data_IF_382732385477
#
_entry.id   IF_382732385477
#
_cell.length_a   1.000
_cell.length_b   1.000
_cell.length_c   1.000
_cell.angle_alpha   90.00
_cell.angle_beta   90.00
_cell.angle_gamma   90.00
#
_symmetry.space_group_name_H-M   'P 1'
#
loop_
_entity.id
_entity.type
_entity.pdbx_description
1 polymer ?
#
# COMPACT_ATOMS: atom_id res chain seq x y z
N UNK A 1 -8.79 -17.00 1.10
CA UNK A 1 -9.39 -16.14 0.61
C UNK A 1 -9.01 -14.83 1.33
N UNK A 2 -7.95 -14.47 0.72
CA UNK A 2 -7.67 -12.84 2.20
C UNK A 2 -7.92 -11.66 1.47
N UNK A 3 -8.59 -10.85 2.21
CA UNK A 3 -9.05 -9.79 2.06
C UNK A 3 -8.18 -8.61 1.49
N UNK A 4 -8.30 -7.63 0.96
CA UNK A 4 -6.99 -6.70 0.76
C UNK A 4 -7.62 -5.54 2.25
N UNK A 5 -7.01 -5.44 3.20
CA UNK A 5 -7.14 -4.59 3.95
C UNK A 5 -7.89 -3.20 3.62
N UNK A 6 -8.39 -2.43 3.65
CA UNK A 6 -9.05 -0.73 3.31
C UNK A 6 -9.34 -0.09 4.45
N UNK A 7 -9.10 1.03 4.49
CA UNK A 7 -8.84 2.13 5.17
C UNK A 7 -10.17 2.67 6.02
N UNK A 8 -9.87 2.64 7.62
CA UNK A 8 -11.06 3.03 7.86
C UNK A 8 -10.88 5.06 7.88
N UNK A 9 -11.71 5.65 8.38
CA UNK A 9 -11.67 7.00 8.02
C UNK A 9 -10.38 7.67 8.61
N UNK A 10 -9.66 7.28 9.36
CA UNK A 10 -8.07 7.60 10.12
C UNK A 10 -6.94 7.61 9.07
N UNK A 11 -7.01 7.25 7.46
CA UNK A 11 -5.77 7.74 7.09
C UNK A 11 -6.23 8.99 6.21
N UNK A 12 -7.37 9.70 6.59
CA UNK A 12 -7.65 11.47 6.36
C UNK A 12 -6.84 12.75 7.22
N UNK A 13 -6.99 11.61 8.54
CA UNK A 13 -6.90 12.58 10.28
C UNK A 13 -5.26 12.94 9.75
N UNK A 14 -3.96 12.17 10.16
CA UNK A 14 -2.47 12.30 9.73
C UNK A 14 -2.76 13.70 8.69
N UNK A 15 -3.01 13.55 7.77
CA UNK A 15 -2.66 14.05 6.37
C UNK A 15 -2.99 15.52 6.40
N UNK A 16 -4.77 16.19 7.17
CA UNK A 16 -5.35 16.91 7.33
C UNK A 16 -4.88 17.61 8.64
N UNK A 17 -3.95 17.33 9.45
CA UNK A 17 -3.53 17.26 10.57
C UNK A 17 -2.13 17.81 10.46
N UNK A 18 -1.48 17.49 9.86
CA UNK A 18 -0.45 17.64 9.32
C UNK A 18 -0.14 18.87 8.73
N UNK A 19 -1.29 18.96 7.69
CA UNK A 19 -1.10 20.34 6.77
C UNK A 19 -1.78 21.11 7.51
N UNK A 20 -3.00 20.90 8.35
CA UNK A 20 -3.36 22.87 8.92
C UNK A 20 -2.33 22.90 10.03
N UNK A 21 -1.40 21.92 10.59
CA UNK A 21 -0.03 22.45 11.17
C UNK A 21 0.91 23.08 10.24
N UNK A 22 0.57 23.41 9.28
CA UNK A 22 1.94 23.94 7.82
C UNK A 22 2.83 23.02 7.89
N UNK A 23 2.77 21.60 8.20
CA UNK A 23 3.62 20.29 8.01
C UNK A 23 3.53 20.03 7.24
N UNK A 24 4.25 19.14 6.04
CA UNK A 24 4.12 18.19 5.00
C UNK A 24 3.62 17.14 5.58
N UNK A 25 2.36 16.72 5.27
CA UNK A 25 1.85 15.03 5.55
C UNK A 25 2.86 14.54 5.33
N UNK A 26 3.21 13.28 5.26
CA UNK A 26 4.04 12.27 5.35
C UNK A 26 3.08 11.58 3.72
N UNK A 27 3.83 11.23 3.09
CA UNK A 27 3.68 10.70 1.88
C UNK A 27 2.87 11.75 0.45
N UNK A 28 2.33 13.04 1.53
CA UNK A 28 2.32 14.31 -0.08
C UNK A 28 3.46 15.10 -0.51
N UNK A 29 3.65 15.11 -1.74
CA UNK A 29 4.15 15.73 -2.33
C UNK A 29 3.80 17.12 -2.73
N UNK A 30 2.72 17.64 -2.98
CA UNK A 30 1.93 18.61 -3.41
C UNK A 30 0.34 18.85 -3.10
N UNK A 31 0.20 20.10 -2.37
CA UNK A 31 -1.18 20.24 -2.32
C UNK A 31 -1.78 21.27 -4.02
N UNK A 32 -2.73 20.96 -4.75
CA UNK A 32 -3.02 21.47 -5.55
C UNK A 32 -4.34 22.08 -5.28
N UNK A 33 -4.08 23.46 -5.80
CA UNK A 33 -5.46 24.51 -6.11
C UNK A 33 -6.15 24.50 -7.25
N UNK A 34 -6.94 23.70 -7.27
CA UNK A 34 -8.10 23.25 -8.47
C UNK A 34 -9.14 23.61 -8.45
N UNK A 35 -9.26 25.21 -8.70
CA UNK A 35 -10.23 25.83 -8.77
C UNK A 35 -11.39 26.05 -7.48
N UNK A 36 -12.80 26.30 -7.94
CA UNK A 36 -13.95 26.11 -7.42
C UNK A 36 -14.58 24.94 -8.12
N UNK A 37 -15.93 24.70 -7.26
CA UNK A 37 -16.97 24.42 -7.33
C UNK A 37 -18.25 25.03 -6.78
N UNK A 38 -19.06 24.63 -7.98
CA UNK A 38 -20.46 26.06 -7.65
C UNK A 38 -21.65 25.06 -7.39
N UNK A 39 -21.82 25.21 -5.96
CA UNK A 39 -23.17 24.28 -5.40
C UNK A 39 -24.47 25.09 -5.49
N UNK A 40 -25.06 24.55 -6.37
CA UNK A 40 -26.87 25.51 -6.50
C UNK A 40 -27.86 24.82 -5.91
N UNK A 41 -27.86 23.21 -5.77
CA UNK A 41 -28.77 22.55 -5.56
C UNK A 41 -28.58 22.03 -3.73
N UNK A 42 -27.59 22.17 -3.81
CA UNK A 42 -26.89 21.75 -2.69
C UNK A 42 -26.64 19.66 -2.37
N UNK A 43 -27.41 19.08 -3.74
CA UNK A 43 -27.53 18.08 -4.10
C UNK A 43 -25.54 17.60 -4.38
N UNK A 44 -24.73 17.48 -4.03
CA UNK A 44 -23.55 16.82 -4.65
C UNK A 44 -23.36 15.12 -5.22
N UNK A 45 -23.14 15.20 -5.89
CA UNK A 45 -22.73 14.02 -6.97
C UNK A 45 -20.94 13.59 -6.77
N UNK A 46 -20.33 12.30 -6.54
CA UNK A 46 -19.14 12.08 -7.21
C UNK A 46 -19.45 10.76 -8.21
N UNK A 47 -18.81 10.59 -8.87
CA UNK A 47 -18.87 9.75 -9.93
C UNK A 47 -17.85 9.92 -10.93
N UNK A 48 -17.40 8.63 -11.89
CA UNK A 48 -16.82 9.09 -13.23
C UNK A 48 -18.08 10.01 -14.05
N UNK A 49 -17.81 11.36 -14.25
CA UNK A 49 -18.37 12.32 -14.94
C UNK A 49 -18.51 11.69 -16.85
N UNK A 50 -17.60 10.71 -17.27
CA UNK A 50 -17.87 10.03 -18.27
C UNK A 50 -18.75 8.78 -18.88
N UNK A 51 -18.45 8.08 -17.31
CA UNK A 51 -19.21 6.81 -17.33
C UNK A 51 -20.23 6.58 -16.98
N UNK A 52 -20.84 7.49 -15.84
CA UNK A 52 -21.78 7.39 -14.87
C UNK A 52 -22.29 8.74 -14.14
N UNK A 53 -22.51 9.81 -14.82
CA UNK A 53 -22.97 11.09 -15.06
C UNK A 53 -24.93 10.93 -14.58
N UNK A 54 -25.15 9.85 -14.54
CA UNK A 54 -26.58 9.68 -13.88
C UNK A 54 -26.45 9.45 -12.44
N UNK A 55 -25.23 8.72 -11.43
CA UNK A 55 -25.32 8.24 -10.58
C UNK A 55 -26.33 9.71 -9.81
N UNK A 56 -27.28 8.87 -8.91
CA UNK A 56 -27.88 9.84 -7.63
C UNK A 56 -26.67 10.78 -6.74
N UNK A 57 -27.31 11.49 -5.98
CA UNK A 57 -26.72 12.63 -5.33
C UNK A 57 -26.24 12.29 -4.10
N UNK A 58 -25.55 12.14 -2.84
CA UNK A 58 -25.27 11.85 -1.66
C UNK A 58 -26.78 12.49 -0.94
N UNK A 59 -26.93 11.75 -0.03
CA UNK A 59 -28.14 12.03 0.87
C UNK A 59 -28.25 13.56 1.54
N UNK A 60 -26.60 13.82 1.86
CA UNK A 60 -26.44 14.76 2.94
C UNK A 60 -26.39 15.69 1.89
N UNK A 61 -27.55 17.01 1.80
CA UNK A 61 -27.05 18.67 1.48
C UNK A 61 -25.88 19.13 2.13
N UNK A 62 -25.66 19.89 0.69
CA UNK A 62 -24.37 20.87 1.11
C UNK A 62 -25.13 22.55 0.86
N UNK A 63 -24.47 23.69 1.98
CA UNK A 63 -25.22 24.84 1.39
C UNK A 63 -25.06 25.10 0.10
N UNK A 64 -25.81 26.25 -0.74
CA UNK A 64 -25.21 26.54 -1.73
C UNK A 64 -24.19 27.51 -1.88
N UNK A 65 -23.24 27.54 -2.91
CA UNK A 65 -22.20 28.38 -2.60
C UNK A 65 -20.85 27.94 -3.21
N UNK A 66 -19.86 28.62 -3.93
CA UNK A 66 -18.60 28.51 -4.38
C UNK A 66 -17.81 28.11 -3.63
N UNK A 67 -16.69 26.80 -3.35
CA UNK A 67 -15.71 26.27 -2.90
C UNK A 67 -14.99 25.97 -3.09
N UNK A 68 -13.39 26.28 -2.80
CA UNK A 68 -12.34 26.00 -3.14
C UNK A 68 -12.05 24.21 -3.69
N UNK A 69 -11.69 23.92 -4.35
CA UNK A 69 -11.09 22.29 -4.81
C UNK A 69 -9.70 22.11 -4.56
N UNK A 70 -9.19 21.25 -4.06
CA UNK A 70 -7.94 21.12 -3.85
C UNK A 70 -7.40 19.56 -3.99
N UNK A 71 -6.40 19.42 -4.40
CA UNK A 71 -5.98 17.96 -4.57
C UNK A 71 -4.92 17.71 -4.43
N UNK A 72 -4.44 16.45 -3.49
CA UNK A 72 -3.59 16.23 -2.54
C UNK A 72 -2.47 14.88 -3.63
N UNK A 73 -1.33 15.51 -4.03
CA UNK A 73 -0.59 14.75 -4.73
C UNK A 73 0.70 13.43 -4.38
N UNK A 74 0.71 12.48 -4.40
CA UNK A 74 1.58 11.50 -3.66
C UNK A 74 2.32 11.79 -4.40
N UNK A 75 3.88 11.44 -3.20
CA UNK A 75 4.80 11.40 -3.36
C UNK A 75 5.43 10.16 -4.59
N UNK A 76 5.01 8.87 -4.36
CA UNK A 76 5.20 7.80 -4.87
C UNK A 76 3.64 8.33 -6.43
N UNK A 77 4.42 7.87 -7.40
CA UNK A 77 3.86 7.86 -8.34
C UNK A 77 3.03 9.24 -9.45
N UNK A 78 3.55 10.26 -8.36
CA UNK A 78 3.26 11.36 -8.60
C UNK A 78 1.61 11.81 -8.90
N UNK A 79 0.68 10.86 -8.52
CA UNK A 79 -0.73 10.62 -8.58
C UNK A 79 -1.42 11.61 -7.60
N UNK A 80 -2.97 11.99 -7.89
CA UNK A 80 -3.61 12.20 -7.09
C UNK A 80 -4.12 11.23 -5.88
N UNK A 81 -4.16 11.18 -4.80
CA UNK A 81 -4.47 10.43 -3.63
C UNK A 81 -5.40 11.32 -3.29
N UNK A 82 -5.96 12.44 -3.21
CA UNK A 82 -7.35 13.03 -2.49
C UNK A 82 -7.77 13.75 -3.74
N UNK A 83 -9.73 14.35 -3.33
CA UNK A 83 -9.86 15.21 -3.79
C UNK A 83 -10.56 15.93 -2.77
N UNK A 84 -10.65 17.12 -2.69
CA UNK A 84 -11.34 17.82 -1.35
C UNK A 84 -12.15 18.62 -2.11
N UNK A 85 -13.42 19.11 -1.17
CA UNK A 85 -14.21 20.33 -1.27
C UNK A 85 -14.24 20.77 -0.23
N UNK A 86 -13.50 22.06 0.10
CA UNK A 86 -13.61 22.88 1.71
C UNK A 86 -14.46 23.83 1.68
N UNK A 87 -15.20 23.51 2.75
CA UNK A 87 -16.53 24.32 2.74
C UNK A 87 -16.07 24.99 3.61
N UNK A 88 -15.61 24.83 5.15
CA UNK A 88 -15.42 25.77 6.49
C UNK A 88 -13.89 25.28 6.78
N UNK A 89 -13.61 26.47 7.47
CA UNK A 89 -11.60 26.89 8.00
C UNK A 89 -11.90 26.06 9.43
N UNK A 90 -12.85 25.24 9.53
CA UNK A 90 -13.01 24.36 11.55
C UNK A 90 -12.15 23.28 11.16
N UNK A 91 -11.82 22.78 12.66
CA UNK A 91 -11.46 21.57 12.57
C UNK A 91 -12.35 20.38 12.49
N UNK A 92 -11.63 19.59 11.76
CA UNK A 92 -12.06 18.07 11.50
C UNK A 92 -12.28 17.06 12.86
N UNK A 93 -13.45 17.26 13.27
CA UNK A 93 -13.84 15.81 14.76
C UNK A 93 -13.58 14.26 13.63
N UNK A 94 -14.47 14.13 13.00
CA UNK A 94 -14.31 12.91 12.37
C UNK A 94 -14.99 13.45 11.09
N UNK A 95 -14.75 12.04 10.30
CA UNK A 95 -14.91 11.83 8.81
C UNK A 95 -16.38 10.73 8.59
N UNK A 96 -17.59 10.78 8.32
CA UNK A 96 -18.46 10.15 7.86
C UNK A 96 -18.64 9.18 6.50
N UNK A 97 -18.92 8.15 5.81
CA UNK A 97 -18.82 7.59 4.31
C UNK A 97 -20.19 8.04 3.52
N UNK A 98 -20.04 9.07 2.97
CA UNK A 98 -20.98 10.15 1.99
C UNK A 98 -21.71 8.58 1.18
N UNK A 99 -23.39 8.59 1.64
CA UNK A 99 -23.96 7.61 1.29
C UNK A 99 -24.80 8.37 0.27
N UNK A 100 -25.54 7.45 -0.74
CA UNK A 100 -26.74 7.79 -1.58
C UNK A 100 -28.29 6.90 -1.33
N UNK A 101 -29.25 7.27 -1.24
CA UNK A 101 -30.39 6.89 -0.95
C UNK A 101 -30.34 5.05 -0.88
N UNK A 102 -30.86 4.52 -0.20
CA UNK A 102 -30.64 3.26 0.12
C UNK A 102 -29.61 2.65 0.18
N UNK A 103 -28.32 3.50 0.88
CA UNK A 103 -26.98 2.69 1.42
C UNK A 103 -27.08 2.91 2.78
N UNK A 104 -26.87 2.19 3.76
CA UNK A 104 -26.36 2.01 4.93
C UNK A 104 -24.91 1.28 5.40
N UNK A 105 -24.53 2.56 5.70
CA UNK A 105 -22.90 2.15 6.13
C UNK A 105 -22.56 0.87 7.59
N UNK A 106 -24.42 0.48 8.32
CA UNK A 106 -23.78 0.16 9.12
C UNK A 106 -23.86 -1.71 8.37
N UNK A 107 -24.42 -1.74 6.68
CA UNK A 107 -24.85 -3.19 6.35
C UNK A 107 -22.80 -2.81 5.63
N UNK A 108 -21.98 -2.55 5.80
CA UNK A 108 -20.36 -2.71 5.56
C UNK A 108 -19.87 -3.72 6.74
N UNK A 109 -19.58 -4.44 6.15
CA UNK A 109 -18.35 -5.19 6.91
C UNK A 109 -17.34 -4.60 6.95
N UNK A 110 -15.86 -5.00 8.13
CA UNK A 110 -14.63 -4.18 8.04
C UNK A 110 -13.74 -4.60 7.07
N UNK A 111 -13.54 -3.35 6.37
CA UNK A 111 -12.85 -2.77 4.93
C UNK A 111 -13.50 -3.01 3.84
N UNK A 112 -15.09 -3.28 4.19
CA UNK A 112 -15.79 -2.42 2.97
C UNK A 112 -16.51 -1.23 2.75
N UNK A 113 -16.08 -1.04 1.72
CA UNK A 113 -17.01 0.38 1.72
C UNK A 113 -17.94 0.45 0.43
N UNK A 114 -19.18 2.10 0.45
CA UNK A 114 -19.89 2.31 -0.68
C UNK A 114 -19.00 3.27 -1.51
N UNK A 115 -19.00 3.36 -2.44
CA UNK A 115 -17.88 3.82 -3.66
C UNK A 115 -18.87 3.96 -4.67
N UNK A 116 -18.18 4.99 -5.85
CA UNK A 116 -18.29 5.33 -7.19
C UNK A 116 -17.14 4.93 -8.42
N UNK A 117 -17.43 3.45 -9.17
CA UNK A 117 -16.99 3.07 -9.85
C UNK A 117 -16.09 3.96 -10.89
N UNK A 118 -15.21 3.98 -11.16
CA UNK A 118 -14.15 4.59 -12.32
C UNK A 118 -13.47 3.74 -13.42
N UNK A 119 -13.91 4.12 -14.42
CA UNK A 119 -13.34 3.54 -15.98
C UNK A 119 -12.94 4.46 -17.01
N UNK A 120 -13.25 5.74 -16.57
CA UNK A 120 -12.43 6.15 -17.47
C UNK A 120 -10.99 7.39 -17.18
N UNK A 121 -10.73 6.57 -16.02
CA UNK A 121 -9.48 6.81 -15.01
C UNK A 121 -9.83 8.65 -14.72
N UNK A 122 -10.95 8.82 -14.76
CA UNK A 122 -11.38 10.25 -14.07
C UNK A 122 -12.70 10.37 -12.99
N UNK A 123 -12.77 10.82 -11.89
CA UNK A 123 -13.43 11.22 -10.41
C UNK A 123 -14.11 12.52 -10.92
N UNK A 124 -15.47 13.23 -10.31
CA UNK A 124 -15.46 14.21 -10.19
C UNK A 124 -16.37 14.50 -9.07
N UNK A 125 -16.34 15.88 -8.71
CA UNK A 125 -17.91 16.25 -8.05
C UNK A 125 -18.70 17.32 -8.63
N UNK A 126 -19.55 17.46 -8.56
CA UNK A 126 -20.50 18.21 -9.23
C UNK A 126 -21.81 18.39 -8.38
N UNK A 127 -22.56 19.36 -8.62
CA UNK A 127 -24.13 19.65 -7.92
C UNK A 127 -24.60 18.79 -9.14
N UNK A 128 -26.01 18.39 -8.65
CA UNK A 128 -26.45 17.88 -9.70
C UNK A 128 -27.16 18.17 -10.80
N UNK A 129 -27.62 19.36 -10.64
CA UNK A 129 -27.94 20.38 -12.27
C UNK A 129 -26.53 20.64 -13.00
N UNK A 130 -25.44 20.70 -12.65
CA UNK A 130 -24.14 20.59 -13.61
C UNK A 130 -24.13 19.35 -14.13
N UNK A 131 -24.10 18.47 -13.36
CA UNK A 131 -23.56 16.99 -14.03
C UNK A 131 -24.91 16.74 -14.96
N UNK A 132 -26.46 17.07 -14.22
CA UNK A 132 -27.52 17.19 -16.16
C UNK A 132 -26.50 18.27 -17.24
N UNK A 133 -26.33 19.13 -16.79
CA UNK A 133 -25.79 19.87 -17.89
C UNK A 133 -24.84 18.92 -18.97
N UNK A 134 -23.92 18.69 -17.98
CA UNK A 134 -23.10 17.68 -18.56
C UNK A 134 -23.58 16.33 -19.82
N UNK A 135 -24.12 15.60 -19.27
CA UNK A 135 -24.94 14.62 -19.87
C UNK A 135 -26.06 15.65 -21.06
N UNK A 136 -26.76 16.61 -20.37
CA UNK A 136 -27.23 17.10 -21.76
C UNK A 136 -26.57 17.78 -22.90
N UNK A 137 -25.37 18.36 -22.65
CA UNK A 137 -24.29 18.40 -23.78
C UNK A 137 -23.53 17.24 -24.28
N UNK A 138 -23.35 16.04 -23.91
CA UNK A 138 -22.94 14.68 -24.56
C UNK A 138 -24.11 13.70 -25.34
N UNK A 139 -25.21 13.94 -24.74
CA UNK A 139 -26.18 13.95 -25.76
C UNK A 139 -26.49 14.09 -26.82
N UNK A 140 -26.52 15.79 -26.74
CA UNK A 140 -26.43 16.67 -27.68
C UNK A 140 -25.27 16.11 -29.01
N UNK A 141 -23.72 16.02 -28.39
CA UNK A 141 -23.20 15.77 -29.44
C UNK A 141 -22.88 14.72 -29.83
N UNK A 142 -23.45 13.44 -29.22
CA UNK A 142 -23.69 12.08 -29.71
C UNK A 142 -25.05 12.16 -30.88
N UNK A 143 -25.57 13.25 -30.75
CA UNK A 143 -26.58 12.98 -31.50
C UNK A 143 -26.72 13.58 -33.22
N UNK A 144 -25.86 14.90 -32.89
CA UNK A 144 -24.61 15.56 -34.34
C UNK A 144 -23.69 15.33 -34.76
N UNK A 145 -22.80 14.38 -34.18
CA UNK A 145 -22.04 13.62 -34.44
C UNK A 145 -22.32 12.07 -35.41
N UNK A 146 -23.27 11.45 -34.16
CA UNK A 146 -23.53 10.52 -34.58
C UNK A 146 -22.50 8.95 -34.71
N UNK A 147 -22.28 8.47 -35.71
CA UNK A 147 -21.48 7.26 -35.73
C UNK A 147 -19.75 7.92 -35.31
N UNK A 148 -19.59 9.25 -35.78
CA UNK A 148 -18.04 9.65 -35.55
C UNK A 148 -17.69 10.05 -34.07
N UNK A 149 -19.14 10.48 -33.09
CA UNK A 149 -18.33 10.24 -32.16
C UNK A 149 -17.74 9.20 -31.07
N UNK A 150 -16.78 9.40 -30.94
CA UNK A 150 -15.96 8.81 -29.92
C UNK A 150 -16.30 8.89 -28.28
N UNK A 151 -16.33 9.94 -27.42
CA UNK A 151 -16.80 10.61 -26.37
C UNK A 151 -16.36 11.80 -26.44
N UNK A 152 -17.17 11.73 -25.14
CA UNK A 152 -17.21 13.32 -24.63
C UNK A 152 -15.63 13.55 -23.84
N UNK A 153 -14.98 12.63 -24.03
CA UNK A 153 -13.39 12.70 -23.46
C UNK A 153 -12.59 13.39 -24.23
N UNK A 154 -13.11 13.36 -25.50
CA UNK A 154 -12.21 14.88 -26.80
C UNK A 154 -12.93 16.37 -26.36
N UNK A 155 -14.15 16.84 -25.67
CA UNK A 155 -14.42 17.64 -24.90
C UNK A 155 -13.72 18.16 -24.05
N UNK A 156 -13.27 17.37 -23.30
CA UNK A 156 -12.95 17.66 -21.87
C UNK A 156 -11.11 17.84 -21.69
N UNK A 157 -10.61 16.75 -22.67
CA UNK A 157 -9.07 16.39 -22.54
C UNK A 157 -8.40 17.56 -23.50
N UNK A 158 -8.49 18.43 -24.08
CA UNK A 158 -7.81 20.11 -24.03
C UNK A 158 -7.76 21.02 -22.98
N UNK A 159 -9.00 20.99 -22.26
CA UNK A 159 -8.74 21.23 -21.03
C UNK A 159 -8.38 20.56 -19.91
N UNK A 160 -8.59 19.64 -20.10
CA UNK A 160 -7.33 19.13 -18.75
C UNK A 160 -5.77 19.39 -19.17
N UNK A 161 -5.38 18.78 -20.43
CA UNK A 161 -3.62 19.39 -20.74
C UNK A 161 -3.66 20.27 -20.23
N UNK A 162 -4.60 21.84 -20.43
CA UNK A 162 -3.95 23.18 -19.53
C UNK A 162 -3.75 23.49 -18.30
N UNK A 163 -4.26 22.00 -17.81
CA UNK A 163 -3.98 21.84 -16.21
C UNK A 163 -2.87 21.02 -15.93
N UNK A 164 -2.27 20.90 -17.05
CA UNK A 164 -1.03 19.65 -16.61
C UNK A 164 -1.76 17.87 -17.18
N UNK A 165 -2.51 17.94 -17.66
CA UNK A 165 -3.57 16.77 -17.97
C UNK A 165 -3.94 15.85 -16.18
N UNK A 166 -4.38 17.10 -15.51
CA UNK A 166 -4.67 16.37 -13.63
C UNK A 166 -6.77 16.93 -13.43
N UNK A 167 -6.77 17.71 -13.86
CA UNK A 167 -8.27 18.39 -13.56
C UNK A 167 -8.60 19.10 -14.21
N UNK A 168 -9.66 19.87 -14.34
CA UNK A 168 -10.49 21.19 -14.82
C UNK A 168 -11.66 21.12 -14.45
N UNK A 169 -12.03 22.68 -14.44
CA UNK A 169 -13.76 22.77 -13.93
C UNK A 169 -14.32 23.28 -15.50
N UNK A 170 -15.05 22.37 -15.99
CA UNK A 170 -15.81 21.92 -16.97
C UNK A 170 -17.21 22.62 -16.81
N UNK A 171 -17.57 23.42 -18.03
CA UNK A 171 -18.47 24.57 -17.68
C UNK A 171 -19.46 23.69 -19.32
N UNK A 172 -20.54 22.53 -19.08
CA UNK A 172 -20.60 21.89 -20.30
C UNK A 172 -21.64 22.70 -20.79
N UNK A 173 -22.31 24.07 -20.40
CA UNK A 173 -23.27 24.91 -21.00
C UNK A 173 -22.35 25.98 -21.46
N UNK A 174 -20.56 26.51 -20.91
CA UNK A 174 -20.16 27.64 -21.35
C UNK A 174 -20.52 28.95 -20.36
N UNK A 175 -21.65 29.22 -20.36
CA UNK A 175 -22.33 30.52 -20.31
C UNK A 175 -22.97 30.27 -18.62
N UNK A 176 -23.01 29.37 -18.05
CA UNK A 176 -23.19 29.30 -16.75
C UNK A 176 -22.31 29.25 -15.52
N UNK A 177 -22.50 29.22 -14.33
CA UNK A 177 -21.18 29.39 -13.74
C UNK A 177 -21.04 28.03 -13.04
N UNK A 178 -21.87 26.81 -13.63
CA UNK A 178 -22.36 25.66 -12.86
C UNK A 178 -20.68 24.54 -13.34
N UNK A 179 -20.39 24.29 -12.37
CA UNK A 179 -18.86 23.15 -13.36
C UNK A 179 -19.31 22.51 -12.59
N UNK A 180 -18.53 20.96 -13.77
CA UNK A 180 -17.98 19.86 -13.07
C UNK A 180 -16.60 19.64 -12.74
N UNK A 181 -16.41 19.65 -11.64
CA UNK A 181 -15.00 19.69 -11.53
C UNK A 181 -14.47 17.77 -11.97
N UNK A 182 -13.73 18.14 -12.91
CA UNK A 182 -13.20 16.76 -13.31
C UNK A 182 -11.57 16.66 -12.72
N UNK A 183 -11.27 15.45 -12.32
CA UNK A 183 -9.93 14.97 -12.03
C UNK A 183 -9.23 13.59 -12.33
N UNK A 184 -8.49 13.62 -12.61
CA UNK A 184 -7.52 11.92 -12.65
C UNK A 184 -8.03 11.01 -11.55
N UNK A 185 -7.98 10.23 -11.21
CA UNK A 185 -8.42 9.36 -10.04
C UNK A 185 -7.00 8.48 -9.88
N UNK A 186 -6.13 9.01 -8.81
CA UNK A 186 -5.32 7.88 -8.38
C UNK A 186 -4.27 7.23 -9.36
N UNK A 187 -4.37 6.08 -9.64
CA UNK A 187 -3.38 5.46 -10.24
C UNK A 187 -4.50 4.78 -11.70
N UNK A 188 -5.77 5.17 -11.94
CA UNK A 188 -6.66 4.79 -12.96
C UNK A 188 -8.00 4.81 -12.49
N UNK A 189 -8.17 3.45 -13.20
CA UNK A 189 -10.06 3.07 -12.38
C UNK A 189 -9.93 2.10 -11.61
N UNK A 190 -10.94 1.93 -11.09
CA UNK A 190 -11.29 1.19 -9.38
C UNK A 190 -12.88 2.16 -9.10
N UNK A 191 -12.41 1.39 -7.67
CA UNK A 191 -13.78 2.01 -7.12
C UNK A 191 -13.41 2.57 -5.81
N UNK A 192 -14.02 4.11 -5.95
CA UNK A 192 -13.30 5.11 -4.77
C UNK A 192 -14.64 5.66 -4.11
N UNK A 193 -14.49 6.08 -2.43
CA UNK A 193 -15.08 6.38 -1.27
C UNK A 193 -15.09 7.75 -1.67
N UNK A 194 -16.24 8.37 -0.82
CA UNK A 194 -16.22 9.98 -0.96
C UNK A 194 -16.56 9.68 0.34
N UNK A 195 -16.29 10.81 1.25
CA UNK A 195 -16.19 11.05 2.62
C UNK A 195 -16.86 12.40 3.41
N UNK A 196 -17.43 12.88 3.83
CA UNK A 196 -18.40 13.93 4.94
C UNK A 196 -17.17 14.32 5.84
N UNK A 197 -16.50 15.10 6.00
CA UNK A 197 -15.38 15.95 7.12
C UNK A 197 -16.04 16.70 8.44
N UNK A 198 -16.71 16.25 9.35
CA UNK A 198 -17.50 17.02 10.40
C UNK A 198 -16.46 17.44 11.49
N UNK A 199 -17.18 19.05 11.96
CA UNK A 199 -16.42 19.21 12.83
C UNK A 199 -17.47 18.97 13.61
N UNK A 200 -16.55 19.67 15.50
CA UNK A 200 -17.22 19.09 16.75
C UNK A 200 -18.89 19.73 16.93
N UNK A 201 -19.73 20.66 15.83
CA UNK A 201 -20.89 20.64 15.96
C UNK A 201 -21.47 19.48 15.08
N UNK A 202 -20.81 19.17 14.41
CA UNK A 202 -21.76 17.98 12.95
C UNK A 202 -21.49 18.41 11.99
N UNK A 203 -21.03 20.21 11.68
CA UNK A 203 -20.99 20.96 10.63
C UNK A 203 -20.45 20.35 9.80
N UNK A 204 -20.90 20.11 7.75
CA UNK A 204 -19.37 19.71 6.91
C UNK A 204 -18.79 20.49 6.66
N UNK A 205 -17.29 20.84 7.38
CA UNK A 205 -16.42 21.31 7.16
C UNK A 205 -15.65 20.84 5.62
N UNK A 206 -15.70 19.67 5.17
CA UNK A 206 -15.26 19.43 3.78
C UNK A 206 -15.81 18.32 3.14
N UNK A 207 -15.11 17.65 1.98
CA UNK A 207 -16.01 16.41 1.42
C UNK A 207 -14.87 15.88 0.77
N UNK A 208 -14.02 14.99 0.15
CA UNK A 208 -13.17 13.76 0.46
C UNK A 208 -13.21 13.14 -0.35
N UNK A 209 -13.04 12.95 -1.75
CA UNK A 209 -12.57 11.68 -2.43
C UNK A 209 -11.25 11.05 -2.19
N UNK A 210 -11.31 9.62 -1.95
CA UNK A 210 -10.25 9.07 -1.54
C UNK A 210 -10.23 8.26 -2.55
N UNK A 211 -8.74 8.04 -3.18
CA UNK A 211 -8.25 7.30 -4.89
C UNK A 211 -7.20 6.26 -3.87
N UNK A 212 -7.09 5.74 -2.85
CA UNK A 212 -6.73 4.64 -2.35
C UNK A 212 -5.15 4.75 -2.38
N UNK A 213 -4.60 6.03 -2.92
CA UNK A 213 -3.04 6.24 -3.14
C UNK A 213 -2.31 6.36 -1.92
N UNK A 214 -2.67 6.67 -0.47
CA UNK A 214 -2.21 6.96 0.81
C UNK A 214 -2.34 5.66 1.28
N UNK A 215 -1.08 4.99 1.60
CA UNK A 215 -1.27 3.71 2.61
C UNK A 215 -1.88 4.51 4.10
N UNK A 216 -1.97 3.74 4.66
CA UNK A 216 -2.31 3.91 6.22
C UNK A 216 -0.63 3.84 7.07
N UNK A 217 -0.60 4.62 7.85
CA UNK A 217 0.84 4.35 8.28
C UNK A 217 0.24 3.04 8.98
N UNK A 218 0.99 1.96 8.98
CA UNK A 218 0.94 0.78 9.66
C UNK A 218 1.49 1.38 10.61
N UNK A 219 0.77 0.58 12.43
CA UNK A 219 1.53 1.11 13.60
C UNK A 219 2.62 -0.12 13.49
N UNK A 220 4.13 0.27 14.22
CA UNK A 220 5.13 -0.82 14.37
C UNK A 220 4.70 -1.97 14.65
N UNK A 221 3.64 -1.83 15.73
CA UNK A 221 3.19 -3.36 16.29
C UNK A 221 2.80 -4.24 14.91
N UNK A 222 1.41 -3.50 13.87
CA UNK A 222 1.06 -4.09 12.98
C UNK A 222 1.84 -4.75 11.78
N UNK A 223 3.16 -3.73 11.58
CA UNK A 223 3.89 -4.03 9.75
C UNK A 223 5.38 -5.28 10.99
N UNK A 224 5.55 -5.17 12.72
CA UNK A 224 6.45 -6.54 13.17
C UNK A 224 5.37 -7.85 13.06
N UNK A 225 4.04 -7.65 13.19
CA UNK A 225 3.08 -8.93 13.16
C UNK A 225 3.12 -9.23 11.19
N UNK A 226 2.79 -8.20 10.14
CA UNK A 226 2.61 -8.19 8.94
C UNK A 226 4.59 -9.41 9.13
N UNK A 227 5.86 -8.83 8.93
CA UNK A 227 6.57 -9.48 9.24
C UNK A 227 6.54 -10.53 9.67
N UNK A 228 6.47 -10.88 10.50
CA UNK A 228 6.20 -12.64 11.53
C UNK A 228 5.62 -13.45 10.35
N UNK A 229 4.23 -12.84 10.25
CA UNK A 229 3.48 -14.09 9.58
C UNK A 229 3.72 -13.99 8.26
N UNK A 230 4.97 -13.03 7.58
CA UNK A 230 5.47 -13.77 5.92
C UNK A 230 6.75 -14.40 6.31
N UNK A 231 7.12 -14.57 7.48
CA UNK A 231 8.26 -15.57 7.70
C UNK A 231 7.56 -16.94 8.42
N UNK A 232 6.21 -16.98 8.76
CA UNK A 232 5.81 -18.28 9.71
C UNK A 232 6.14 -19.24 9.07
N UNK A 233 5.47 -19.72 7.79
CA UNK A 233 5.53 -20.46 6.95
C UNK A 233 7.40 -21.13 6.62
N UNK A 234 8.17 -20.26 6.24
CA UNK A 234 9.38 -20.54 6.35
C UNK A 234 10.30 -20.91 7.21
N UNK A 235 10.01 -20.57 8.40
CA UNK A 235 10.70 -20.57 9.83
C UNK A 235 9.81 -22.34 10.19
N UNK A 236 8.89 -22.47 10.33
CA UNK A 236 8.19 -23.46 10.54
C UNK A 236 9.26 -24.99 9.06
N UNK A 237 9.48 -24.77 8.00
CA UNK A 237 9.68 -25.61 7.40
C UNK A 237 11.65 -25.58 7.55
N UNK A 238 11.95 -24.49 7.85
CA UNK A 238 13.37 -24.94 8.47
C UNK A 238 13.36 -25.51 10.14
N UNK A 239 12.32 -25.44 10.83
CA UNK A 239 12.88 -26.21 11.61
C UNK A 239 12.19 -27.85 12.19
N UNK A 240 11.30 -27.96 10.71
CA UNK A 240 11.03 -29.18 10.05
C UNK A 240 12.17 -30.41 9.58
N UNK A 241 12.75 -29.23 9.14
CA UNK A 241 13.98 -29.73 7.68
C UNK A 241 15.13 -30.06 8.26
N UNK A 242 15.57 -28.62 9.40
CA UNK A 242 16.70 -28.72 10.11
C UNK A 242 17.25 -28.71 11.27
N UNK A 243 16.15 -28.05 11.62
CA UNK A 243 15.63 -27.72 13.06
C UNK A 243 15.67 -29.18 14.67
N UNK A 244 14.99 -29.67 13.59
CA UNK A 244 15.31 -31.62 14.23
C UNK A 244 16.49 -31.85 14.49
N UNK A 245 17.08 -31.95 12.88
CA UNK A 245 18.87 -32.50 12.95
C UNK A 245 19.56 -31.46 14.37
N UNK A 246 19.61 -30.35 13.82
CA UNK A 246 20.18 -29.45 14.86
C UNK A 246 19.83 -30.03 16.59
N UNK A 247 18.97 -30.17 16.76
CA UNK A 247 18.01 -30.85 18.00
C UNK A 247 18.56 -31.82 18.44
N UNK A 248 19.03 -32.80 17.61
CA UNK A 248 19.29 -34.16 17.58
C UNK A 248 20.81 -34.23 17.94
N UNK A 249 21.29 -33.17 17.48
CA UNK A 249 22.85 -32.77 17.99
C UNK A 249 23.11 -31.92 18.90
N UNK A 250 22.22 -31.84 20.14
CA UNK A 250 22.08 -30.61 21.34
C UNK A 250 21.84 -29.22 20.67
N UNK A 251 21.48 -28.82 19.80
CA UNK A 251 21.19 -27.58 19.78
C UNK A 251 19.60 -27.07 20.68
N UNK A 252 20.02 -26.19 20.89
CA UNK A 252 18.61 -25.45 21.11
C UNK A 252 17.61 -25.35 20.10
N UNK A 253 16.05 -24.89 20.94
CA UNK A 253 15.05 -24.62 19.37
C UNK A 253 15.61 -23.46 19.18
N UNK A 254 15.11 -22.43 18.19
CA UNK A 254 15.45 -21.96 17.61
C UNK A 254 15.12 -20.39 18.00
N UNK A 255 15.78 -19.75 18.16
CA UNK A 255 15.25 -18.15 18.58
C UNK A 255 15.31 -17.30 17.35
N UNK A 256 14.00 -16.51 17.03
CA UNK A 256 14.11 -16.26 15.87
C UNK A 256 13.61 -14.43 16.21
N UNK A 257 14.35 -13.71 15.53
CA UNK A 257 14.30 -12.37 15.98
C UNK A 257 14.07 -11.70 14.15
N UNK A 258 13.09 -11.06 14.91
CA UNK A 258 12.46 -9.98 13.33
C UNK A 258 13.10 -8.96 12.96
N UNK A 259 13.43 -7.96 11.83
CA UNK A 259 13.39 -6.74 11.69
C UNK A 259 12.19 -6.41 10.61
N UNK A 260 11.83 -5.01 11.11
CA UNK A 260 11.11 -4.42 9.90
C UNK A 260 12.11 -3.64 8.67
N UNK A 261 11.71 -3.78 7.25
CA UNK A 261 12.81 -2.32 6.74
C UNK A 261 11.10 -1.75 5.76
N UNK A 262 11.41 -0.79 5.49
CA UNK A 262 11.02 -0.09 4.38
C UNK A 262 9.90 -0.24 3.06
N UNK A 263 10.65 -1.82 3.14
CA UNK A 263 10.83 -2.58 1.50
C UNK A 263 10.39 -4.05 1.77
N UNK A 264 10.41 -3.97 3.00
CA UNK A 264 10.44 -5.69 3.31
C UNK A 264 10.51 -5.78 4.92
N UNK A 265 11.00 -7.14 5.30
CA UNK A 265 11.48 -7.41 6.38
C UNK A 265 12.52 -8.13 6.58
N UNK A 266 13.07 -8.70 7.87
CA UNK A 266 14.39 -9.70 7.66
C UNK A 266 14.27 -10.47 9.30
N UNK A 267 14.92 -11.62 8.78
CA UNK A 267 14.52 -12.95 9.68
C UNK A 267 16.01 -13.19 10.03
N UNK A 268 16.35 -13.33 11.01
CA UNK A 268 17.63 -14.39 11.95
C UNK A 268 17.10 -15.72 12.98
N UNK A 269 17.08 -16.94 12.29
CA UNK A 269 16.98 -17.92 13.05
C UNK A 269 18.12 -18.47 13.77
N UNK A 270 18.43 -18.05 15.28
CA UNK A 270 19.79 -18.64 15.85
C UNK A 270 19.59 -20.25 16.73
N UNK A 271 20.23 -21.02 16.27
CA UNK A 271 20.08 -22.37 17.81
C UNK A 271 21.89 -22.12 17.99
N UNK A 272 21.57 -22.78 19.35
CA UNK A 272 22.70 -22.47 20.23
C UNK A 272 23.20 -24.27 20.76
N UNK A 273 24.71 -24.21 21.05
CA UNK A 273 25.08 -25.57 21.86
C UNK A 273 26.51 -24.98 22.02
N UNK A 274 26.48 -25.05 23.58
CA UNK A 274 28.08 -24.75 24.36
C UNK A 274 28.94 -23.54 23.59
N UNK A 275 28.43 -22.65 23.58
CA UNK A 275 28.65 -21.58 23.00
C UNK A 275 28.91 -21.52 21.39
N UNK A 276 28.56 -22.37 20.36
CA UNK A 276 28.42 -22.14 19.30
C UNK A 276 26.91 -21.96 19.10
N UNK A 277 27.32 -21.24 17.80
CA UNK A 277 26.01 -20.73 16.92
C UNK A 277 25.83 -21.07 15.81
N UNK A 278 24.44 -21.73 15.17
CA UNK A 278 23.89 -21.66 13.98
C UNK A 278 22.97 -20.58 13.48
N UNK A 279 22.99 -20.21 12.74
CA UNK A 279 22.74 -19.00 12.33
C UNK A 279 22.01 -19.10 10.79
N UNK A 280 20.90 -19.05 10.39
CA UNK A 280 20.05 -18.58 9.34
C UNK A 280 19.51 -17.25 9.32
N UNK A 281 20.12 -16.66 8.24
CA UNK A 281 19.59 -14.94 7.75
C UNK A 281 18.65 -14.99 6.32
N UNK A 282 17.70 -14.52 6.55
CA UNK A 282 16.94 -13.92 5.25
C UNK A 282 15.88 -12.59 5.14
N UNK A 283 16.40 -12.30 3.71
CA UNK A 283 15.21 -11.09 3.86
C UNK A 283 14.08 -11.74 3.04
N UNK A 284 12.90 -10.62 2.58
CA UNK A 284 11.82 -10.53 2.10
C UNK A 284 11.91 -9.15 1.68
N UNK A 285 11.20 -9.07 0.58
CA UNK A 285 11.13 -8.12 -0.28
C UNK A 285 9.47 -7.98 -0.34
N UNK A 286 9.08 -6.69 -0.36
CA UNK A 286 7.88 -6.57 -0.64
C UNK A 286 7.34 -5.65 -2.05
N UNK A 287 6.99 -6.34 -3.18
CA UNK A 287 6.54 -5.66 -4.06
C UNK A 287 4.91 -5.49 -4.19
N UNK A 288 4.95 -3.84 -4.76
CA UNK A 288 3.27 -3.14 -5.04
C UNK A 288 2.14 -3.66 -4.47
N UNK A 289 1.89 -2.64 -3.41
CA UNK A 289 0.25 -2.78 -2.80
C UNK A 289 -0.38 -3.33 -3.73
N UNK A 290 -0.38 -3.04 -4.67
CA UNK A 290 -1.57 -3.38 -5.95
C UNK A 290 -1.65 -5.10 -6.22
N UNK A 291 -0.62 -6.01 -5.94
CA UNK A 291 -0.38 -7.14 -6.25
C UNK A 291 0.74 -7.58 -4.97
N UNK A 292 0.27 -8.44 -3.85
CA UNK A 292 1.21 -8.55 -3.36
C UNK A 292 2.04 -10.11 -3.36
N UNK A 293 2.87 -10.26 -4.37
CA UNK A 293 3.52 -10.67 -4.95
C UNK A 293 5.11 -11.16 -4.06
N UNK A 294 5.26 -12.24 -3.11
CA UNK A 294 6.66 -11.58 -2.62
C UNK A 294 7.48 -12.27 -3.48
N UNK A 295 9.32 -12.06 -3.21
CA UNK A 295 10.21 -12.38 -3.98
C UNK A 295 11.18 -12.92 -2.98
N UNK A 296 11.62 -13.54 -2.73
CA UNK A 296 12.87 -14.11 -1.70
C UNK A 296 13.84 -13.81 -2.32
N UNK A 297 14.87 -12.72 -1.94
CA UNK A 297 16.36 -12.27 -2.40
C UNK A 297 17.17 -12.79 -2.11
N UNK A 298 17.64 -13.73 -1.03
CA UNK A 298 18.97 -14.27 -0.44
C UNK A 298 18.43 -14.35 0.93
N UNK A 299 19.33 -16.24 1.13
CA UNK A 299 19.27 -16.45 2.24
C UNK A 299 20.56 -17.35 2.86
N UNK A 300 21.09 -16.83 3.88
CA UNK A 300 22.33 -17.05 4.34
C UNK A 300 22.48 -18.13 5.64
N UNK A 301 22.81 -19.25 5.46
CA UNK A 301 23.12 -20.04 6.59
C UNK A 301 24.53 -19.86 6.74
N UNK A 302 25.05 -19.52 8.10
CA UNK A 302 26.43 -19.49 8.60
C UNK A 302 26.33 -20.47 10.25
N UNK A 303 27.59 -21.17 10.51
CA UNK A 303 27.70 -21.90 11.63
C UNK A 303 29.05 -21.34 11.81
N UNK A 304 28.83 -20.50 12.88
CA UNK A 304 30.11 -19.69 13.49
C UNK A 304 30.24 -20.76 14.59
N UNK A 305 31.50 -21.36 14.50
CA UNK A 305 32.23 -22.57 15.59
C UNK A 305 33.41 -21.24 16.00
N UNK A 306 33.59 -21.15 17.12
CA UNK A 306 34.36 -20.18 17.83
C UNK A 306 33.73 -20.27 19.44
N UNK A 307 35.10 -19.82 20.10
CA UNK A 307 34.69 -19.69 21.64
C UNK A 307 35.15 -18.17 21.68
N UNK A 308 34.86 -17.79 22.64
CA UNK A 308 34.21 -16.31 22.64
C UNK A 308 35.80 -15.17 22.28
N UNK A 309 36.85 -15.36 22.29
CA UNK A 309 38.55 -15.19 20.94
C UNK A 309 38.29 -14.78 19.99
N UNK A 310 37.92 -16.24 18.97
CA UNK A 310 38.16 -16.62 18.01
C UNK A 310 37.16 -17.24 17.39
N UNK A 311 36.18 -15.90 15.89
CA UNK A 311 35.07 -16.58 15.38
C UNK A 311 35.72 -16.99 13.94
N UNK A 312 35.46 -18.41 13.30
CA UNK A 312 35.52 -19.21 12.18
C UNK A 312 34.43 -19.56 11.55
N UNK A 313 33.92 -18.51 11.21
CA UNK A 313 32.35 -18.82 10.34
C UNK A 313 32.29 -19.29 8.93
N UNK A 314 31.56 -20.44 8.80
CA UNK A 314 31.11 -21.21 7.43
C UNK A 314 30.22 -20.48 7.03
N UNK A 315 29.61 -20.11 5.88
CA UNK A 315 28.71 -19.71 4.83
C UNK A 315 28.29 -19.82 4.15
N UNK A 316 26.83 -20.81 4.05
CA UNK A 316 26.13 -21.83 2.91
C UNK A 316 25.45 -20.89 2.51
N UNK A 317 25.30 -20.98 0.96
CA UNK A 317 24.13 -19.88 0.40
C UNK A 317 22.69 -20.43 -0.12
N UNK A 318 22.32 -20.59 0.28
CA UNK A 318 20.42 -20.77 -0.42
C UNK A 318 20.41 -20.90 -1.33
N UNK A 319 20.09 -21.78 -2.20
CA UNK A 319 19.19 -21.20 -3.85
C UNK A 319 18.23 -20.61 -3.87
N UNK A 320 17.88 -19.31 -4.22
CA UNK A 320 16.81 -18.77 -3.96
C UNK A 320 15.45 -19.50 -4.35
N UNK A 321 14.94 -20.63 -4.68
CA UNK A 321 14.31 -21.23 -5.55
C UNK A 321 13.09 -21.66 -4.36
N UNK A 322 12.03 -20.66 -3.67
CA UNK A 322 11.32 -21.78 -2.97
C UNK A 322 10.02 -20.53 -3.45
N UNK A 323 9.71 -20.47 -4.62
CA UNK A 323 8.24 -20.09 -5.15
C UNK A 323 7.41 -21.24 -4.84
N UNK A 324 6.46 -20.49 -3.92
CA UNK A 324 5.23 -20.59 -3.01
C UNK A 324 4.46 -21.56 -4.43
N UNK A 325 4.06 -22.36 -4.85
CA UNK A 325 3.43 -22.98 -5.80
C UNK A 325 3.58 -24.11 -5.98
N UNK A 326 2.35 -25.37 -6.03
CA UNK A 326 2.18 -26.52 -6.21
C UNK A 326 3.24 -27.86 -5.85
N UNK A 327 3.05 -28.78 -4.65
CA UNK A 327 3.14 -30.06 -4.98
C UNK A 327 4.43 -30.49 -5.12
N UNK A 328 5.27 -29.67 -5.38
CA UNK A 328 6.69 -30.23 -6.05
C UNK A 328 8.25 -30.12 -5.18
N UNK A 329 8.14 -29.63 -3.98
CA UNK A 329 9.20 -29.10 -3.25
C UNK A 329 10.00 -30.46 -1.79
N UNK A 330 9.43 -31.94 -2.72
CA UNK A 330 9.99 -32.88 -1.61
C UNK A 330 11.46 -33.14 -2.01
N UNK A 331 12.36 -32.62 -2.72
CA UNK A 331 14.03 -32.85 -2.87
C UNK A 331 15.27 -32.42 -2.38
N UNK A 332 15.23 -31.44 -1.52
CA UNK A 332 15.56 -30.55 -0.84
C UNK A 332 16.02 -30.62 0.41
N UNK A 333 15.18 -30.77 1.02
CA UNK A 333 15.32 -31.89 2.67
C UNK A 333 16.50 -33.01 2.75
N UNK A 334 16.20 -33.56 1.54
CA UNK A 334 17.01 -35.28 1.11
C UNK A 334 18.44 -34.59 1.18
N UNK A 335 18.80 -34.00 0.45
CA UNK A 335 19.91 -33.30 0.13
C UNK A 335 20.76 -32.93 1.00
N UNK A 336 20.23 -32.11 2.23
CA UNK A 336 21.23 -31.51 3.13
C UNK A 336 21.29 -32.74 4.44
N UNK A 337 20.25 -33.12 4.29
CA UNK A 337 20.28 -34.51 5.11
C UNK A 337 21.22 -35.63 4.74
N UNK A 338 21.13 -36.41 3.51
CA UNK A 338 22.20 -37.00 2.87
C UNK A 338 23.35 -37.05 3.23
N UNK A 339 23.39 -35.87 2.23
CA UNK A 339 25.21 -34.83 1.74
C UNK A 339 26.06 -34.78 3.84
N UNK A 340 25.27 -34.68 4.57
CA UNK A 340 25.74 -34.19 6.10
C UNK A 340 26.17 -35.59 6.66
N UNK A 341 25.46 -36.74 6.37
CA UNK A 341 25.29 -37.81 7.35
C UNK A 341 26.58 -38.27 6.75
N UNK A 342 26.92 -38.32 5.33
CA UNK A 342 28.33 -38.62 4.91
C UNK A 342 29.36 -37.80 5.74
N UNK A 343 28.94 -36.40 6.06
CA UNK A 343 30.11 -36.04 6.24
C UNK A 343 30.43 -35.29 8.08
N UNK A 344 29.48 -35.61 8.65
CA UNK A 344 29.16 -35.40 10.11
C UNK A 344 30.47 -36.52 10.64
N UNK A 345 30.67 -37.52 10.93
CA UNK A 345 31.52 -38.37 11.08
C UNK A 345 32.83 -37.90 10.26
N UNK A 346 32.92 -37.06 10.00
CA UNK A 346 34.50 -36.33 8.87
C UNK A 346 34.74 -35.14 10.41
N UNK A 347 33.60 -34.70 10.55
CA UNK A 347 34.06 -33.27 11.33
C UNK A 347 34.42 -33.47 12.68
N UNK A 348 34.59 -34.73 13.27
CA UNK A 348 35.04 -35.62 14.41
C UNK A 348 36.26 -35.23 14.34
N UNK A 349 37.31 -35.61 13.13
CA UNK A 349 38.15 -35.70 13.24
C UNK A 349 39.27 -34.87 12.59
N UNK A 350 38.56 -33.96 11.56
CA UNK A 350 39.09 -32.81 10.86
C UNK A 350 39.02 -31.14 12.22
N UNK A 351 38.67 -31.53 13.26
CA UNK A 351 39.36 -30.42 14.26
C UNK A 351 40.39 -30.78 14.89
N UNK A 352 40.59 -32.20 15.28
CA UNK A 352 41.91 -32.44 15.05
C UNK A 352 42.80 -32.63 14.37
N UNK A 353 43.03 -32.20 13.34
CA UNK A 353 44.16 -32.98 12.03
C UNK A 353 45.16 -31.39 11.91
N UNK A 354 44.74 -30.60 11.93
CA UNK A 354 45.13 -29.30 11.68
C UNK A 354 46.17 -27.85 12.54
N UNK A 355 47.40 -28.82 12.82
CA UNK A 355 48.62 -28.08 13.54
C UNK A 355 49.82 -28.64 13.15
N UNK A 356 50.40 -27.43 11.87
CA UNK A 356 51.96 -27.73 11.65
C UNK A 356 52.04 -27.04 11.92
N UNK A 357 52.82 -27.03 13.44
CA UNK A 357 53.86 -26.46 14.43
C UNK A 357 54.87 -25.34 12.84
N UNK A 358 54.49 -24.79 13.82
CA UNK A 358 55.90 -23.58 12.94
C UNK A 358 55.88 -22.49 14.65
N UNK A 359 57.05 -23.30 14.62
CA UNK A 359 57.70 -23.31 16.21
C UNK A 359 58.53 -21.32 16.02
N UNK A 360 57.97 -20.55 17.16
CA UNK A 360 58.30 -19.37 17.18
C UNK A 360 59.65 -18.85 16.77
N UNK A 361 59.84 -18.02 15.94
CA UNK A 361 61.78 -17.58 15.47
C UNK A 361 61.51 -17.04 16.64
N UNK A 362 62.64 -17.63 17.64
CA UNK A 362 63.13 -16.69 18.86
C UNK A 362 63.99 -15.67 18.52
N UNK A 363 63.71 -14.31 19.32
CA UNK A 363 64.71 -12.67 19.35
C UNK A 363 66.14 -12.77 20.00
N UNK A 364 66.65 -13.00 19.23
CA UNK A 364 67.83 -12.40 19.71
C UNK A 364 69.60 -12.61 19.72
N UNK A 365 70.36 -12.10 19.00
CA UNK A 365 71.76 -11.99 18.44
C UNK A 365 72.19 -13.46 17.62
#
# INVERSE_FOLDING_TARGET
>A
MNAPGYALPRSFLPIRNAHLAGKKAAGVKEVVPAGEIVITTGRLVACDPLMQPERPPFERLLAPGKYPVHLFVAKEGSVIGFAEIRLRKTTIDHFELATIAGQDAADLREGQFFGYPVDAGLGCFADEAALRHLRDADAARRKAEGPSYGSYYDVVSPELRANGGRWVAHRPQGSTSESVMIFRSGDGDGTYATYFGLDADGEVACVVTSFNVFAEPVSPERKLQNVTEIFAPFVAAIERDIGAFLQSKGFSRPNAAYKVKSDGGELDLTYTRDGLAFQVRTTALYRSVLDAHFRWTRGRASLDVGNEHHKAGVALALPSALAIGDAAAYTFAAKIGASYTAHWDVLEPAVLGYLPIKAPKASKR
#
